data_IF_967094731497
#
_entry.id   IF_967094731497
#
_cell.length_a   1.000
_cell.length_b   1.000
_cell.length_c   1.000
_cell.angle_alpha   90.00
_cell.angle_beta   90.00
_cell.angle_gamma   90.00
#
_symmetry.space_group_name_H-M   'P 1'
#
loop_
_entity.id
_entity.type
_entity.pdbx_description
1 polymer ?
#
# COMPACT_ATOMS: atom_id res chain seq x y z
N UNK A 1 -2.21 -5.45 -16.79
CA UNK A 1 -3.21 -5.62 -16.01
C UNK A 1 -4.21 -5.84 -16.64
N UNK A 2 -5.01 -7.09 -15.33
CA UNK A 2 -5.95 -8.03 -15.74
C UNK A 2 -7.00 -7.43 -14.99
N UNK A 3 -7.78 -7.01 -15.80
CA UNK A 3 -9.12 -6.15 -15.94
C UNK A 3 -8.51 -4.75 -16.38
N UNK A 4 -9.63 -3.72 -16.45
CA UNK A 4 -9.49 -2.22 -16.94
C UNK A 4 -8.42 -1.64 -15.97
N UNK A 5 -8.07 -1.79 -14.86
CA UNK A 5 -6.90 -1.11 -14.03
C UNK A 5 -7.80 0.01 -13.02
N UNK A 6 -8.98 -0.14 -13.46
CA UNK A 6 -9.65 1.14 -12.30
C UNK A 6 -9.69 0.63 -10.50
N UNK A 7 -9.68 -0.88 -10.48
CA UNK A 7 -9.66 -1.61 -9.26
C UNK A 7 -8.49 -0.79 -8.33
N UNK A 8 -9.15 0.12 -7.15
CA UNK A 8 -8.19 0.99 -6.18
C UNK A 8 -7.71 -0.09 -4.97
N UNK A 9 -6.98 0.42 -4.29
CA UNK A 9 -6.37 -0.56 -2.63
C UNK A 9 -5.53 0.87 -2.49
N UNK A 10 -5.23 1.00 -0.86
CA UNK A 10 -4.45 1.57 -0.42
C UNK A 10 -2.86 0.59 -0.92
N UNK A 11 -1.96 1.26 -0.98
CA UNK A 11 -0.82 0.67 -1.39
C UNK A 11 0.13 1.61 -0.39
N UNK A 12 0.80 0.92 0.22
CA UNK A 12 1.80 1.37 1.90
C UNK A 12 3.25 0.94 0.96
N UNK A 13 4.34 1.72 0.98
CA UNK A 13 5.55 1.56 0.62
C UNK A 13 6.47 0.83 1.93
N UNK A 14 6.86 -0.01 1.68
CA UNK A 14 7.58 -1.11 2.46
C UNK A 14 8.41 -0.85 3.83
N UNK A 15 9.39 1.03 3.30
CA UNK A 15 9.77 1.36 4.63
C UNK A 15 8.68 2.53 5.53
N UNK A 16 7.44 2.46 5.01
CA UNK A 16 7.00 2.65 5.88
C UNK A 16 6.26 1.96 7.20
N UNK A 17 6.02 0.22 6.53
CA UNK A 17 5.66 -0.54 7.48
C UNK A 17 6.58 -0.79 8.63
N UNK A 18 8.27 -0.78 7.92
CA UNK A 18 9.51 -0.98 8.75
C UNK A 18 9.16 0.25 10.00
N UNK A 19 9.03 1.70 9.36
CA UNK A 19 9.19 2.84 10.63
C UNK A 19 8.13 2.68 11.61
N UNK A 20 6.66 1.93 10.77
CA UNK A 20 5.46 1.80 12.07
C UNK A 20 6.08 0.85 12.90
N UNK A 21 6.69 -0.40 12.74
CA UNK A 21 7.06 -1.28 13.72
C UNK A 21 8.27 -1.04 14.85
N UNK A 22 8.98 0.07 14.09
CA UNK A 22 10.43 0.33 14.58
C UNK A 22 9.64 1.15 15.82
N UNK A 23 8.44 1.91 15.54
CA UNK A 23 7.94 3.27 16.48
C UNK A 23 7.06 2.32 17.36
N UNK A 24 6.26 1.22 17.08
CA UNK A 24 6.06 0.41 18.01
C UNK A 24 6.27 -0.26 19.05
N UNK A 25 7.40 -0.56 18.50
CA UNK A 25 8.77 -1.42 19.68
C UNK A 25 8.91 -0.38 20.51
N UNK A 26 9.62 0.72 20.16
CA UNK A 26 9.57 2.18 21.04
C UNK A 26 8.57 2.55 21.94
N UNK A 27 7.42 2.42 21.36
CA UNK A 27 6.49 3.57 22.13
C UNK A 27 6.26 2.63 23.86
N UNK A 28 6.13 3.45 24.54
CA UNK A 28 5.27 3.53 25.73
C UNK A 28 3.85 3.22 25.53
N UNK A 29 3.46 3.28 24.60
CA UNK A 29 1.40 3.54 24.27
C UNK A 29 1.15 1.91 23.95
N UNK A 30 1.82 1.38 22.97
CA UNK A 30 1.55 0.69 22.44
C UNK A 30 2.52 -0.92 22.85
N UNK A 31 1.71 -2.20 23.90
CA UNK A 31 1.73 -3.19 24.37
C UNK A 31 1.08 -3.90 24.64
N UNK A 32 -0.21 -3.51 24.57
CA UNK A 32 -1.58 -4.28 24.94
C UNK A 32 -1.73 -5.47 24.06
N UNK A 33 -1.07 -5.34 22.49
CA UNK A 33 -1.42 -6.55 21.84
C UNK A 33 -2.71 -5.74 20.94
N UNK A 34 -2.65 -4.59 20.73
CA UNK A 34 -3.31 -3.84 20.15
C UNK A 34 -3.15 -4.37 18.50
N UNK A 35 -4.40 -4.16 17.70
CA UNK A 35 -4.36 -4.47 16.21
C UNK A 35 -4.38 -2.91 15.31
N UNK A 36 -3.33 -2.63 14.79
CA UNK A 36 -2.74 -1.97 14.35
C UNK A 36 -2.64 -1.78 13.09
N UNK A 37 -3.41 -0.63 11.64
CA UNK A 37 -3.43 -1.35 10.54
C UNK A 37 -2.27 0.52 9.84
N UNK A 38 -1.26 -0.42 9.26
CA UNK A 38 -0.48 0.66 8.62
C UNK A 38 -0.75 0.70 7.16
N UNK A 39 -1.37 1.67 6.94
CA UNK A 39 -1.89 2.43 5.25
C UNK A 39 -1.14 3.64 4.87
N UNK A 40 -1.11 4.29 3.48
CA UNK A 40 -0.42 5.09 2.98
C UNK A 40 -1.58 6.15 3.52
N UNK A 41 -2.66 6.07 3.56
CA UNK A 41 -4.34 6.90 3.83
C UNK A 41 -4.75 7.38 2.25
N UNK A 42 -4.22 6.90 1.68
CA UNK A 42 -4.81 7.40 0.18
C UNK A 42 -4.91 5.89 -0.66
N UNK A 43 -5.96 5.68 -1.73
CA UNK A 43 -6.07 4.86 -2.65
C UNK A 43 -5.37 4.85 -3.80
N UNK A 44 -4.99 3.85 -4.74
CA UNK A 44 -4.33 3.97 -6.06
C UNK A 44 -5.10 3.09 -6.79
N UNK A 45 -5.50 3.64 -8.00
CA UNK A 45 -6.16 2.34 -9.17
C UNK A 45 -4.40 1.78 -9.58
N UNK A 46 -4.74 0.61 -10.11
CA UNK A 46 -3.52 0.09 -11.15
C UNK A 46 -3.06 0.90 -12.04
N UNK A 47 -3.65 1.43 -11.92
CA UNK A 47 -3.33 2.48 -13.84
C UNK A 47 -2.17 3.52 -13.21
N UNK A 48 -2.72 3.62 -11.91
CA UNK A 48 -1.42 4.90 -11.69
C UNK A 48 -0.30 4.47 -10.80
N UNK A 49 -0.14 3.13 -10.54
CA UNK A 49 0.60 2.32 -10.07
C UNK A 49 1.34 1.98 -11.42
N UNK A 50 0.79 1.89 -12.77
CA UNK A 50 1.35 1.38 -13.88
C UNK A 50 2.03 2.57 -14.53
N UNK A 51 1.19 3.96 -14.30
CA UNK A 51 2.00 5.14 -14.73
C UNK A 51 3.23 5.62 -14.50
N UNK A 52 3.21 4.83 -12.97
CA UNK A 52 4.44 5.56 -12.70
C UNK A 52 5.40 4.89 -12.44
N UNK A 53 5.73 3.38 -12.95
CA UNK A 53 6.51 2.19 -13.23
C UNK A 53 6.90 2.87 -14.11
N UNK A 54 5.93 3.18 -15.75
CA UNK A 54 6.11 3.57 -16.77
C UNK A 54 6.24 2.19 -17.38
N UNK A 55 6.36 2.11 -19.00
CA UNK A 55 6.85 1.51 -20.34
C UNK A 55 5.22 1.20 -20.42
N UNK A 56 5.28 -0.03 -21.13
CA UNK A 56 3.87 -0.62 -22.60
C UNK A 56 2.83 -0.99 -21.04
N UNK A 57 1.87 -0.58 -21.09
CA UNK A 57 0.72 -1.05 -20.38
C UNK A 57 -0.42 -2.11 -21.52
N UNK A 58 -0.30 -3.42 -21.24
CA UNK A 58 -1.30 -4.40 -21.97
C UNK A 58 -2.33 -4.71 -20.67
N UNK A 59 -3.67 -4.73 -21.15
CA UNK A 59 -4.61 -5.22 -20.30
C UNK A 59 -5.33 -6.57 -20.90
N UNK A 60 -5.05 -7.36 -19.79
CA UNK A 60 -6.10 -8.88 -19.97
C UNK A 60 -7.59 -8.89 -19.49
N UNK A 61 -8.30 -9.80 -20.34
CA UNK A 61 -9.39 -10.03 -19.58
C UNK A 61 -8.87 -10.87 -18.35
N UNK A 62 -10.47 -10.57 -17.32
CA UNK A 62 -10.66 -10.74 -16.05
C UNK A 62 -10.64 -12.64 -15.85
#
# INVERSE_FOLDING_TARGET
>A
IWGDGTQTRDFTHVSDVVRANLLAMKSKKVWGGEAINIGAGRNFSVNELAKLIGGAVVHEPP
#
